data_IF_630368603229
#
_entry.id   IF_630368603229
#
_cell.length_a   1.000
_cell.length_b   1.000
_cell.length_c   1.000
_cell.angle_alpha   90.00
_cell.angle_beta   90.00
_cell.angle_gamma   90.00
#
_symmetry.space_group_name_H-M   'P 1'
#
loop_
_entity.id
_entity.type
_entity.pdbx_description
1 polymer ?
#
# COMPACT_ATOMS: atom_id res chain seq x y z
N UNK A 1 -5.64 -42.19 45.31
CA UNK A 1 -5.80 -42.31 43.82
C UNK A 1 -6.93 -40.91 43.16
N UNK A 2 -5.82 -40.39 42.93
CA UNK A 2 -6.43 -38.86 41.83
C UNK A 2 -6.07 -38.82 40.29
N UNK A 3 -7.86 -39.19 40.11
CA UNK A 3 -6.99 -39.03 38.62
C UNK A 3 -7.22 -38.07 37.74
N UNK A 4 -5.99 -37.39 37.01
CA UNK A 4 -5.54 -36.47 35.86
C UNK A 4 -6.38 -36.35 34.80
N UNK A 5 -7.48 -35.59 34.77
CA UNK A 5 -8.03 -35.33 33.78
C UNK A 5 -7.59 -34.23 32.77
N UNK A 6 -6.39 -34.70 31.96
CA UNK A 6 -6.11 -34.61 30.66
C UNK A 6 -6.97 -33.49 29.96
N UNK A 7 -7.07 -32.00 30.26
CA UNK A 7 -7.58 -31.16 29.16
C UNK A 7 -6.72 -30.85 28.52
N UNK A 8 -6.56 -32.08 26.88
CA UNK A 8 -6.40 -31.70 25.59
C UNK A 8 -7.15 -30.35 24.82
N UNK A 9 -6.71 -29.14 25.13
CA UNK A 9 -7.39 -28.18 24.47
C UNK A 9 -7.20 -28.71 22.68
N UNK A 10 -8.03 -28.81 22.04
CA UNK A 10 -8.11 -29.00 20.87
C UNK A 10 -8.02 -27.09 20.34
N UNK A 11 -7.05 -26.65 20.17
CA UNK A 11 -6.37 -25.97 19.05
C UNK A 11 -7.44 -25.80 17.84
N UNK A 12 -8.73 -25.55 17.71
CA UNK A 12 -9.01 -25.73 16.23
C UNK A 12 -8.19 -24.93 15.36
N UNK A 13 -7.49 -25.91 14.14
CA UNK A 13 -6.69 -24.74 12.97
C UNK A 13 -7.86 -23.89 12.65
N UNK A 14 -7.50 -22.57 12.51
CA UNK A 14 -7.77 -21.69 11.84
C UNK A 14 -7.62 -22.02 10.52
N UNK A 15 -8.26 -22.13 9.73
CA UNK A 15 -8.63 -22.16 8.30
C UNK A 15 -7.62 -20.85 7.71
N UNK A 16 -6.89 -21.03 7.39
CA UNK A 16 -6.18 -19.94 7.01
C UNK A 16 -6.37 -19.61 5.71
N UNK A 17 -7.56 -18.71 5.62
CA UNK A 17 -8.15 -17.73 4.34
C UNK A 17 -7.07 -17.57 3.40
N UNK A 18 -7.05 -18.41 1.90
CA UNK A 18 -5.49 -17.76 1.58
C UNK A 18 -6.54 -16.76 -0.02
N UNK A 19 -5.90 -15.10 -0.10
CA UNK A 19 -6.38 -14.68 -1.15
C UNK A 19 -5.86 -15.00 -2.35
N UNK A 20 -6.32 -15.17 -3.00
CA UNK A 20 -6.57 -16.07 -4.62
C UNK A 20 -6.99 -14.68 -5.65
N UNK A 21 -5.82 -14.30 -6.03
CA UNK A 21 -5.49 -13.48 -7.26
C UNK A 21 -5.87 -13.70 -8.52
N UNK A 22 -6.95 -13.31 -9.23
CA UNK A 22 -6.98 -13.53 -10.89
C UNK A 22 -5.78 -13.21 -11.87
N UNK A 23 -5.56 -13.90 -12.53
CA UNK A 23 -4.74 -13.56 -13.67
C UNK A 23 -4.06 -11.89 -14.09
N UNK A 24 -5.76 -11.54 -13.85
CA UNK A 24 -5.53 -9.60 -14.40
C UNK A 24 -4.81 -9.28 -13.10
N UNK A 25 -5.50 -9.55 -11.68
CA UNK A 25 -4.65 -9.07 -10.56
C UNK A 25 -2.94 -9.44 -10.43
N UNK A 26 -2.62 -10.60 -10.74
CA UNK A 26 -1.55 -11.12 -10.71
C UNK A 26 -0.37 -10.69 -11.75
N UNK A 27 -0.94 -9.81 -13.10
CA UNK A 27 -0.45 -9.68 -14.13
C UNK A 27 0.01 -8.27 -13.51
N UNK A 28 -1.21 -7.01 -12.80
CA UNK A 28 -1.10 -5.90 -12.63
C UNK A 28 -0.14 -6.11 -11.48
N UNK A 29 0.20 -6.93 -10.09
CA UNK A 29 1.14 -7.24 -9.75
C UNK A 29 2.92 -7.25 -9.83
N UNK A 30 2.34 -7.82 -11.16
CA UNK A 30 3.91 -8.21 -11.80
C UNK A 30 4.36 -7.22 -12.13
N UNK A 31 3.73 -6.32 -13.05
CA UNK A 31 4.15 -4.99 -13.54
C UNK A 31 4.14 -4.18 -12.80
N UNK A 32 3.92 -3.83 -11.43
CA UNK A 32 4.17 -3.32 -10.32
C UNK A 32 6.14 -2.88 -10.24
N UNK A 33 7.00 -4.23 -10.62
CA UNK A 33 8.04 -4.46 -10.28
C UNK A 33 9.21 -3.49 -11.05
N UNK A 34 8.24 -3.25 -12.20
CA UNK A 34 8.79 -2.73 -13.79
C UNK A 34 8.45 -1.35 -13.75
N UNK A 35 7.44 -1.00 -12.73
CA UNK A 35 6.82 0.40 -12.85
C UNK A 35 7.32 1.50 -11.76
N UNK A 36 7.55 3.11 -11.77
CA UNK A 36 7.55 3.68 -10.99
C UNK A 36 5.82 3.69 -10.55
N UNK A 37 5.07 3.94 -10.94
CA UNK A 37 3.47 4.93 -11.05
C UNK A 37 2.83 3.35 -11.38
N UNK A 38 2.26 3.28 -10.35
CA UNK A 38 1.25 1.85 -10.12
C UNK A 38 -0.36 2.39 -9.67
N UNK A 39 -1.25 2.12 -10.30
CA UNK A 39 -2.35 2.86 -9.96
C UNK A 39 -3.55 1.52 -10.44
N UNK A 40 -4.04 1.30 -9.33
CA UNK A 40 -5.36 0.29 -9.35
C UNK A 40 -6.97 0.95 -9.13
N UNK A 41 -7.64 1.76 -10.32
CA UNK A 41 -8.81 1.70 -10.30
C UNK A 41 -9.98 0.45 -10.12
N UNK A 42 -11.50 0.62 -9.75
CA UNK A 42 -12.16 -0.19 -9.93
C UNK A 42 -13.39 0.17 -8.77
N UNK A 43 -14.54 -0.86 -8.88
CA UNK A 43 -15.04 -1.00 -8.05
C UNK A 43 -14.63 -1.06 -6.42
N UNK A 44 -15.38 -0.74 -5.41
CA UNK A 44 -15.46 -1.26 -4.18
C UNK A 44 -15.20 -2.63 -4.02
N UNK A 45 -14.65 -3.35 -3.50
CA UNK A 45 -14.75 -5.12 -3.60
C UNK A 45 -13.76 -5.37 -4.19
N UNK A 46 -13.36 -4.83 -5.52
CA UNK A 46 -12.47 -5.11 -6.61
C UNK A 46 -11.02 -5.76 -6.48
N UNK A 47 -10.50 -5.90 -5.41
CA UNK A 47 -9.50 -6.09 -4.90
C UNK A 47 -8.35 -5.47 -4.93
N UNK A 48 -8.32 -4.32 -5.53
CA UNK A 48 -7.16 -3.47 -5.50
C UNK A 48 -6.23 -3.03 -4.50
N UNK A 49 -6.43 -2.55 -3.66
CA UNK A 49 -6.12 -2.84 -1.90
C UNK A 49 -4.99 -2.64 -1.56
N UNK A 50 -5.56 -4.51 -1.78
CA UNK A 50 -4.61 -5.83 -1.86
C UNK A 50 -3.96 -5.84 -2.80
N UNK A 51 -4.37 -5.77 -3.80
CA UNK A 51 -2.92 -5.79 -4.96
C UNK A 51 -2.18 -4.77 -4.82
N UNK A 52 -2.28 -3.50 -4.20
CA UNK A 52 -1.00 -2.84 -4.07
C UNK A 52 -0.65 -2.77 -2.88
N UNK A 53 -1.00 -3.37 -1.97
CA UNK A 53 -0.58 -4.21 -0.70
C UNK A 53 0.69 -5.21 -0.92
N UNK A 54 -0.11 -6.14 -1.52
CA UNK A 54 1.05 -7.12 -1.73
C UNK A 54 2.10 -6.89 -3.03
N UNK A 55 2.17 -6.15 -3.71
CA UNK A 55 3.15 -5.22 -4.68
C UNK A 55 4.06 -4.42 -3.52
N UNK A 56 3.49 -3.65 -2.89
CA UNK A 56 4.15 -2.79 -2.11
C UNK A 56 4.91 -3.55 -0.86
N UNK A 57 4.65 -4.92 -0.70
CA UNK A 57 5.24 -5.77 0.43
C UNK A 57 6.60 -6.61 -0.47
N UNK A 58 6.07 -6.44 -1.42
CA UNK A 58 7.45 -7.61 -2.47
C UNK A 58 8.17 -6.46 -2.75
N UNK A 59 8.35 -5.00 -3.01
CA UNK A 59 9.03 -4.24 -3.02
C UNK A 59 9.59 -3.91 -1.74
N UNK A 60 9.26 -3.83 -0.30
CA UNK A 60 9.83 -4.02 0.93
C UNK A 60 11.07 -4.56 1.50
N UNK A 61 10.82 -5.87 0.79
CA UNK A 61 12.07 -6.89 0.97
C UNK A 61 13.57 -6.33 0.35
N UNK A 62 13.33 -5.64 -0.43
CA UNK A 62 14.03 -5.42 -1.53
C UNK A 62 14.66 -3.95 -1.49
N UNK A 63 13.90 -3.29 -1.42
CA UNK A 63 13.97 -2.00 -1.34
C UNK A 63 15.10 -1.24 -1.11
N UNK A 64 16.17 -0.06 -1.05
CA UNK A 64 17.23 0.05 -0.74
C UNK A 64 16.95 1.10 0.64
N UNK A 65 15.72 1.67 0.08
CA UNK A 65 14.98 3.28 1.01
C UNK A 65 14.60 2.73 2.58
N UNK A 66 14.85 3.09 3.68
CA UNK A 66 14.78 2.45 4.93
C UNK A 66 12.99 3.16 5.49
N UNK A 67 12.51 4.52 5.03
CA UNK A 67 11.75 5.01 5.09
C UNK A 67 10.02 5.11 3.86
N UNK A 68 9.42 4.43 4.42
CA UNK A 68 7.92 4.61 3.51
C UNK A 68 6.58 5.16 4.03
N UNK A 69 5.87 5.50 3.32
CA UNK A 69 4.75 6.29 3.27
C UNK A 69 3.09 5.57 2.95
N UNK A 70 2.46 5.35 4.18
CA UNK A 70 0.92 4.87 3.88
C UNK A 70 0.38 6.05 4.06
N UNK A 71 -0.56 6.05 3.55
CA UNK A 71 -1.54 7.30 3.70
C UNK A 71 -2.98 6.66 2.98
N UNK A 72 -3.81 7.02 4.13
CA UNK A 72 -5.79 7.05 4.01
C UNK A 72 -6.22 8.46 3.31
N UNK A 73 -7.68 8.42 3.52
CA UNK A 73 -8.50 9.74 4.01
C UNK A 73 -7.88 9.77 5.54
N UNK A 74 -8.09 9.13 6.39
CA UNK A 74 -7.47 9.44 7.45
C UNK A 74 -6.31 8.37 8.53
N UNK A 75 -5.92 8.52 9.35
CA UNK A 75 -4.59 7.94 9.96
C UNK A 75 -5.37 6.15 10.29
N UNK A 76 -6.33 6.12 10.62
CA UNK A 76 -7.52 4.92 10.72
C UNK A 76 -7.44 4.34 9.72
N UNK A 77 -7.59 4.80 8.82
CA UNK A 77 -8.00 3.90 7.32
C UNK A 77 -6.64 3.94 6.24
N UNK A 78 -5.94 4.44 6.62
CA UNK A 78 -4.71 4.43 6.24
C UNK A 78 -4.13 2.85 7.02
N UNK A 79 -4.28 2.31 8.36
CA UNK A 79 -3.98 1.79 9.01
C UNK A 79 -4.99 0.14 8.60
N UNK A 80 -6.78 0.56 8.68
CA UNK A 80 -7.35 -0.62 8.50
C UNK A 80 -6.98 -0.86 6.87
N UNK A 81 -6.80 -0.18 5.73
CA UNK A 81 -6.79 -0.42 4.45
C UNK A 81 -5.44 -1.07 4.13
N UNK A 82 -4.24 -0.82 4.59
CA UNK A 82 -3.20 -0.92 4.45
C UNK A 82 -2.64 -1.93 5.27
N UNK A 83 -2.83 -1.95 6.76
CA UNK A 83 -1.67 -2.55 7.64
C UNK A 83 -2.34 -3.75 7.50
N UNK A 84 -4.00 -3.75 8.15
CA UNK A 84 -5.01 -4.81 8.16
C UNK A 84 -5.34 -5.31 6.84
N UNK A 85 -5.45 -4.68 6.35
CA UNK A 85 -6.47 -5.01 4.93
C UNK A 85 -7.27 -6.39 4.65
N UNK A 86 -8.36 -6.56 5.81
CA UNK A 86 -9.33 -7.58 6.11
C UNK A 86 -7.98 -8.62 6.44
N UNK A 87 -7.24 -8.95 7.09
CA UNK A 87 -6.42 -10.16 7.29
C UNK A 87 -4.88 -10.17 6.50
N UNK A 88 -5.20 -9.66 5.17
CA UNK A 88 -4.66 -9.63 4.23
C UNK A 88 -3.50 -8.36 3.86
N UNK A 89 -3.46 -7.48 4.97
CA UNK A 89 -2.28 -6.61 5.02
C UNK A 89 -1.00 -6.76 5.33
N UNK A 90 -0.34 -5.84 5.59
CA UNK A 90 0.99 -5.63 5.60
C UNK A 90 1.69 -6.53 7.26
N UNK A 91 0.59 -6.40 8.16
CA UNK A 91 0.87 -7.17 9.49
C UNK A 91 0.60 -8.77 9.21
N UNK A 92 -0.20 -9.30 8.10
CA UNK A 92 -0.43 -10.56 8.23
C UNK A 92 1.04 -10.89 7.24
N UNK A 93 1.03 -10.13 6.36
CA UNK A 93 2.80 -10.24 5.42
C UNK A 93 3.79 -10.73 6.40
N UNK A 94 4.13 -9.87 7.09
CA UNK A 94 5.14 -9.66 7.39
C UNK A 94 5.12 -10.16 9.33
N UNK A 95 3.89 -10.94 9.42
CA UNK A 95 4.12 -11.65 10.81
C UNK A 95 5.09 -12.21 10.95
N UNK A 96 5.01 -11.89 12.88
CA UNK A 96 6.85 -12.25 13.24
C UNK A 96 7.76 -11.32 13.13
N UNK A 97 7.74 -10.59 11.75
CA UNK A 97 8.66 -9.47 11.47
C UNK A 97 8.50 -8.12 11.64
N UNK A 98 7.26 -7.89 12.28
CA UNK A 98 6.69 -6.39 12.32
C UNK A 98 6.07 -6.05 13.65
N UNK A 99 5.98 -5.40 13.94
CA UNK A 99 5.51 -4.19 15.12
C UNK A 99 5.06 -3.18 15.06
N UNK A 100 3.95 -2.72 15.69
CA UNK A 100 3.64 -1.13 15.44
C UNK A 100 4.40 -0.32 16.71
N UNK A 101 4.33 0.76 16.26
CA UNK A 101 5.06 1.71 17.51
C UNK A 101 5.31 3.37 16.94
N UNK A 102 5.92 3.77 17.27
CA UNK A 102 5.91 5.32 16.99
C UNK A 102 7.10 5.71 16.19
N UNK A 103 7.61 6.84 14.91
CA UNK A 103 8.91 7.12 14.72
C UNK A 103 8.35 8.62 14.39
N UNK A 104 9.18 9.01 15.47
CA UNK A 104 9.17 10.90 15.37
C UNK A 104 7.55 11.59 15.91
N UNK A 105 7.02 10.75 16.31
CA UNK A 105 5.78 11.25 16.99
C UNK A 105 4.57 9.98 15.77
N UNK A 106 5.56 9.96 14.48
CA UNK A 106 4.01 9.44 13.61
C UNK A 106 3.87 8.21 13.58
N UNK A 107 2.65 7.62 13.64
CA UNK A 107 2.33 5.97 13.88
C UNK A 107 3.19 5.48 12.71
N UNK A 108 3.89 4.06 13.36
CA UNK A 108 4.38 2.90 12.10
C UNK A 108 4.63 2.31 12.43
N UNK A 109 4.31 1.56 11.19
CA UNK A 109 4.93 -0.26 11.05
C UNK A 109 6.21 -0.24 10.89
N UNK A 110 6.90 -1.29 12.13
CA UNK A 110 8.33 -1.37 11.99
C UNK A 110 8.68 -2.70 11.11
N UNK A 111 8.95 -2.88 10.32
CA UNK A 111 9.32 -4.38 9.54
C UNK A 111 10.96 -4.74 9.77
N UNK A 112 11.26 -5.71 10.13
CA UNK A 112 12.70 -6.35 10.33
C UNK A 112 12.47 -7.74 10.75
N UNK A 113 13.01 -8.88 9.79
CA UNK A 113 13.70 -10.04 9.46
C UNK A 113 13.91 -10.78 8.70
N UNK A 114 13.60 -11.99 7.94
CA UNK A 114 14.12 -12.70 7.22
C UNK A 114 14.37 -12.29 6.05
N UNK A 115 12.64 -11.95 5.68
CA UNK A 115 12.55 -10.99 4.38
C UNK A 115 13.02 -9.93 3.69
N UNK A 116 13.69 -9.37 4.62
CA UNK A 116 14.47 -8.07 4.47
C UNK A 116 15.56 -8.13 4.74
N UNK A 117 16.09 -9.10 5.06
CA UNK A 117 17.42 -9.14 5.20
C UNK A 117 18.35 -9.21 6.45
N UNK A 118 16.76 -8.59 7.17
CA UNK A 118 17.32 -7.76 8.59
C UNK A 118 17.71 -6.54 8.95
N UNK A 119 17.44 -5.85 7.56
CA UNK A 119 17.27 -4.09 7.47
C UNK A 119 16.00 -4.10 7.74
N UNK A 120 15.86 -3.29 9.10
CA UNK A 120 15.09 -2.19 9.25
C UNK A 120 14.04 -1.71 8.28
N UNK A 121 13.13 -1.60 8.12
CA UNK A 121 12.04 -0.90 6.76
C UNK A 121 10.92 -0.56 8.18
N UNK A 122 10.52 0.95 7.48
CA UNK A 122 9.70 1.96 8.36
C UNK A 122 8.83 2.46 7.68
N UNK A 123 7.24 1.81 7.77
CA UNK A 123 6.23 2.56 6.92
C UNK A 123 5.35 3.34 8.01
N UNK A 124 5.52 4.68 7.55
CA UNK A 124 4.85 6.00 8.37
C UNK A 124 3.05 6.00 7.62
N UNK A 125 2.44 6.30 8.63
CA UNK A 125 0.74 5.86 7.59
C UNK A 125 -0.02 7.13 8.88
N UNK A 126 -0.11 7.80 7.63
CA UNK A 126 -0.59 9.75 7.67
C UNK A 126 -2.28 9.77 7.25
N UNK A 127 -3.39 10.00 7.81
CA UNK A 127 -4.13 10.78 7.41
C UNK A 127 -3.83 12.38 6.18
N UNK A 128 -4.60 11.96 4.84
CA UNK A 128 -4.77 12.77 3.80
C UNK A 128 -5.55 13.84 3.67
N UNK A 129 -6.47 13.77 3.82
CA UNK A 129 -7.96 14.49 3.02
C UNK A 129 -7.99 15.77 4.01
N UNK A 130 -7.40 16.57 4.89
CA UNK A 130 -7.26 17.74 5.26
C UNK A 130 -6.35 18.63 4.62
N UNK A 131 -6.72 19.90 4.34
CA UNK A 131 -5.71 21.20 4.00
C UNK A 131 -4.61 20.67 4.29
N UNK A 132 -4.36 20.31 6.02
CA UNK A 132 -3.16 20.62 6.47
C UNK A 132 -2.37 19.50 6.67
N UNK A 133 -2.96 18.47 6.37
CA UNK A 133 -2.18 16.67 6.42
C UNK A 133 -1.09 16.75 6.05
N UNK A 134 -0.79 17.11 5.08
CA UNK A 134 0.72 17.59 4.23
C UNK A 134 1.74 17.98 5.57
N UNK A 135 1.56 18.46 6.59
CA UNK A 135 2.50 18.67 7.76
C UNK A 135 3.02 17.81 8.29
N UNK A 136 2.07 16.64 8.67
CA UNK A 136 2.25 15.02 9.38
C UNK A 136 3.06 14.54 8.54
N UNK A 137 3.49 14.66 7.12
CA UNK A 137 4.70 14.10 6.50
C UNK A 137 5.98 14.70 6.32
N UNK A 138 5.25 15.76 6.71
CA UNK A 138 7.39 16.60 6.67
C UNK A 138 8.51 15.89 7.73
N UNK A 139 9.27 16.43 7.28
CA UNK A 139 10.39 16.24 8.09
C UNK A 139 11.14 14.63 8.27
N UNK A 140 10.18 13.89 6.65
CA UNK A 140 10.61 12.07 6.43
C UNK A 140 10.99 12.39 4.84
N UNK A 141 11.95 11.75 4.11
CA UNK A 141 12.26 11.28 2.93
C UNK A 141 11.69 10.12 3.05
N UNK A 142 10.86 9.64 1.86
CA UNK A 142 9.75 8.46 1.87
C UNK A 142 10.97 7.82 0.42
N UNK A 143 11.30 6.13 0.38
CA UNK A 143 11.81 5.88 -0.86
C UNK A 143 10.04 5.82 -1.63
N UNK A 144 9.37 4.89 -1.11
CA UNK A 144 8.20 4.14 -1.55
C UNK A 144 7.03 4.98 -0.94
N UNK A 145 5.77 5.27 -1.64
CA UNK A 145 3.96 6.06 -1.26
C UNK A 145 3.27 4.95 -1.68
N UNK A 146 2.36 4.49 -0.69
CA UNK A 146 1.33 3.46 -0.69
C UNK A 146 0.01 4.19 -0.03
N UNK A 147 -0.79 4.75 -1.23
CA UNK A 147 -1.94 5.88 -0.86
C UNK A 147 -3.34 5.00 -1.02
N UNK A 148 -4.18 4.41 -0.12
CA UNK A 148 -5.89 3.63 -0.54
C UNK A 148 -6.85 5.10 -0.40
N UNK A 149 -7.58 4.82 -1.23
CA UNK A 149 -8.42 6.17 -2.05
C UNK A 149 -8.33 7.33 -2.14
N UNK A 150 -6.82 7.57 -3.04
CA UNK A 150 -6.39 8.31 -3.26
C UNK A 150 -7.04 9.74 -3.83
N UNK A 151 -8.38 9.71 -4.50
CA UNK A 151 -9.27 10.52 -4.95
C UNK A 151 -9.64 11.36 -3.14
N UNK A 152 -9.88 11.10 -2.54
CA UNK A 152 -10.01 11.42 -1.34
C UNK A 152 -8.53 12.05 -0.61
N UNK A 153 -7.92 12.36 -1.04
CA UNK A 153 -6.72 13.17 -0.65
C UNK A 153 -6.91 14.52 -1.02
N UNK A 154 -6.42 15.34 -0.07
CA UNK A 154 -6.19 16.88 -0.57
C UNK A 154 -4.89 17.01 -1.17
N UNK A 155 -4.88 17.95 -2.13
CA UNK A 155 -3.88 17.90 -3.55
C UNK A 155 -2.27 18.40 -2.53
N UNK A 156 -2.32 19.24 -1.80
CA UNK A 156 -1.31 19.62 -0.88
C UNK A 156 -0.76 18.56 -0.41
N UNK A 157 -1.05 17.31 0.26
CA UNK A 157 -1.00 16.32 0.88
C UNK A 157 0.16 15.55 -0.44
N UNK A 158 -0.65 15.67 -1.17
CA UNK A 158 -0.52 14.43 -2.75
C UNK A 158 1.00 15.44 -3.05
N UNK A 159 0.88 16.56 -3.30
CA UNK A 159 2.37 17.18 -3.66
C UNK A 159 3.52 17.31 -3.00
N UNK A 160 3.32 16.96 -1.55
CA UNK A 160 4.32 17.21 -0.41
C UNK A 160 4.69 15.56 -0.76
N UNK A 161 3.61 14.81 -0.45
CA UNK A 161 4.46 12.94 -0.64
C UNK A 161 5.51 12.52 -1.69
N UNK A 162 5.10 13.31 -3.23
CA UNK A 162 6.27 13.59 -3.96
C UNK A 162 7.37 14.09 -3.79
N UNK A 163 7.11 15.44 -3.23
CA UNK A 163 8.13 16.17 -2.75
C UNK A 163 9.42 15.35 -1.61
N UNK A 164 8.71 14.52 -1.04
CA UNK A 164 9.21 13.84 0.27
C UNK A 164 10.15 12.49 -0.82
N UNK A 165 9.59 12.09 -1.79
CA UNK A 165 10.17 10.88 -2.70
C UNK A 165 11.71 11.67 -3.58
N UNK A 166 11.77 12.94 -3.40
CA UNK A 166 12.95 13.53 -4.53
C UNK A 166 14.27 12.40 -4.53
N UNK A 167 14.31 12.47 -3.04
CA UNK A 167 15.52 11.59 -2.60
C UNK A 167 15.74 10.12 -2.34
N UNK A 168 14.77 9.62 -2.82
CA UNK A 168 14.35 8.33 -2.88
C UNK A 168 15.95 7.18 -3.58
N UNK A 169 16.37 6.40 -3.35
CA UNK A 169 16.78 5.96 -4.33
C UNK A 169 16.26 4.77 -5.22
N UNK A 170 14.52 4.36 -4.92
CA UNK A 170 14.15 3.49 -5.57
C UNK A 170 12.59 3.93 -5.50
N UNK A 171 12.20 5.01 -5.87
CA UNK A 171 10.90 5.34 -5.83
C UNK A 171 10.13 4.83 -6.70
N UNK A 172 8.77 4.37 -5.97
CA UNK A 172 7.24 4.11 -6.41
C UNK A 172 6.33 4.42 -5.57
N UNK A 173 5.17 4.34 -6.27
CA UNK A 173 4.03 4.81 -5.96
C UNK A 173 2.73 3.85 -6.36
N UNK A 174 2.26 3.59 -5.21
CA UNK A 174 1.36 2.41 -5.47
C UNK A 174 -0.46 3.41 -4.80
N UNK A 175 -1.42 3.29 -5.70
CA UNK A 175 -2.38 4.01 -5.47
C UNK A 175 -3.44 3.19 -5.84
N UNK A 176 -4.61 3.47 -5.10
CA UNK A 176 -6.32 2.78 -5.26
C UNK A 176 -7.02 3.53 -5.70
N UNK A 177 -7.78 3.80 -6.17
CA UNK A 177 -9.00 5.01 -5.98
C UNK A 177 -10.25 3.67 -6.65
N UNK A 178 -11.57 4.58 -5.64
CA UNK A 178 -13.00 4.32 -6.73
C UNK A 178 -13.46 5.27 -7.95
N UNK A 179 -13.71 4.62 -8.97
CA UNK A 179 -13.59 5.84 -10.15
C UNK A 179 -14.55 7.23 -9.41
N UNK A 180 -14.31 7.93 -9.72
CA UNK A 180 -14.70 9.80 -8.94
C UNK A 180 -15.24 10.57 -10.89
N UNK A 181 -15.32 11.86 -10.66
CA UNK A 181 -15.53 12.61 -11.82
C UNK A 181 -14.40 12.27 -12.43
N UNK A 182 -14.48 12.33 -14.17
CA UNK A 182 -13.20 12.55 -14.86
C UNK A 182 -12.74 13.73 -15.00
N UNK A 183 -13.47 14.64 -13.96
CA UNK A 183 -12.66 15.89 -14.22
C UNK A 183 -11.70 16.50 -12.62
N UNK A 184 -11.71 15.05 -12.29
CA UNK A 184 -11.24 15.65 -10.37
C UNK A 184 -9.72 15.92 -10.77
N UNK A 185 -8.90 16.20 -10.37
CA UNK A 185 -7.26 16.70 -9.80
C UNK A 185 -6.77 15.54 -10.10
N UNK A 186 -7.52 14.37 -9.41
CA UNK A 186 -6.54 13.19 -9.29
C UNK A 186 -6.24 12.44 -11.41
N UNK A 187 -7.29 12.86 -11.76
CA UNK A 187 -6.96 12.30 -13.34
C UNK A 187 -6.10 13.51 -13.64
N UNK A 188 -6.97 14.76 -14.05
CA UNK A 188 -6.26 15.68 -15.01
C UNK A 188 -4.84 16.20 -14.52
N UNK A 189 -4.59 16.20 -13.57
CA UNK A 189 -3.13 16.96 -12.92
C UNK A 189 -2.16 15.34 -12.86
N UNK A 190 -2.28 13.64 -12.49
CA UNK A 190 -1.95 13.02 -12.53
C UNK A 190 -2.13 11.50 -13.27
N UNK A 191 -3.07 10.97 -13.10
CA UNK A 191 -3.51 9.94 -14.11
C UNK A 191 -3.31 10.16 -15.63
N UNK A 192 -4.41 10.76 -15.73
CA UNK A 192 -4.15 10.81 -18.03
C UNK A 192 -2.51 11.78 -17.96
N UNK A 193 -1.79 12.44 -17.09
CA UNK A 193 -1.15 13.02 -17.79
C UNK A 193 0.14 11.72 -17.60
N UNK A 194 0.38 10.86 -16.51
CA UNK A 194 0.93 9.76 -16.68
C UNK A 194 0.83 8.66 -17.89
N UNK A 195 -0.63 8.46 -18.11
CA UNK A 195 -0.33 7.89 -18.67
C UNK A 195 -0.10 8.40 -19.95
N UNK A 196 -0.60 10.12 -20.77
CA UNK A 196 0.07 10.31 -21.79
C UNK A 196 1.40 10.79 -22.02
N UNK A 197 2.38 10.72 -20.83
CA UNK A 197 3.64 10.80 -20.62
C UNK A 197 4.54 9.36 -21.03
N UNK A 198 3.58 8.29 -20.49
CA UNK A 198 4.32 7.21 -20.68
C UNK A 198 4.28 6.34 -22.25
N UNK A 199 2.95 6.80 -22.85
CA UNK A 199 2.54 6.61 -23.79
C UNK A 199 3.31 7.31 -25.31
N UNK A 200 3.53 8.19 -24.77
CA UNK A 200 5.13 9.08 -25.76
C UNK A 200 6.57 8.96 -25.06
N UNK A 201 6.71 8.04 -24.39
CA UNK A 201 8.14 7.65 -23.82
C UNK A 201 8.44 8.73 -23.14
N UNK A 202 8.03 9.26 -22.44
CA UNK A 202 8.71 10.50 -21.84
C UNK A 202 8.64 10.37 -20.33
N UNK A 203 7.73 9.18 -19.81
CA UNK A 203 7.69 8.83 -18.40
C UNK A 203 8.91 8.20 -17.62
N UNK A 204 9.67 8.76 -17.02
CA UNK A 204 10.99 7.88 -16.37
C UNK A 204 10.07 7.02 -15.64
N UNK A 205 10.57 5.75 -15.46
CA UNK A 205 9.89 4.70 -14.38
C UNK A 205 9.01 3.78 -15.42
N UNK A 206 8.06 4.41 -15.85
CA UNK A 206 6.91 3.74 -16.94
C UNK A 206 5.77 3.92 -15.77
N UNK A 207 4.25 3.60 -16.32
CA UNK A 207 2.77 4.00 -15.84
C UNK A 207 2.38 2.22 -15.96
N UNK A 208 1.89 1.70 -14.57
CA UNK A 208 1.47 0.73 -14.86
C UNK A 208 -0.21 0.93 -13.96
N UNK A 209 -0.90 0.79 -14.90
CA UNK A 209 -2.46 0.97 -14.60
C UNK A 209 -3.36 0.20 -14.79
N UNK A 210 -4.51 -0.47 -13.56
CA UNK A 210 -5.18 -1.17 -13.93
C UNK A 210 -7.00 -0.93 -13.52
N UNK A 211 -7.66 -1.17 -14.79
CA UNK A 211 -9.12 -1.09 -13.83
C UNK A 211 -9.52 -2.01 -13.62
N UNK A 212 -10.61 -2.46 -12.78
CA UNK A 212 -11.00 -3.55 -12.11
C UNK A 212 -12.54 -3.38 -11.70
N UNK A 213 -13.02 -4.47 -12.03
CA UNK A 213 -14.68 -4.59 -11.46
C UNK A 213 -14.82 -5.81 -10.56
N UNK A 214 -15.73 -5.61 -10.26
CA UNK A 214 -15.83 -7.62 -8.97
C UNK A 214 -16.44 -8.33 -9.52
N UNK A 215 -16.33 -8.99 -10.82
CA UNK A 215 -16.39 -10.04 -11.75
C UNK A 215 -14.36 -10.43 -11.73
N UNK A 216 -13.41 -9.50 -11.65
CA UNK A 216 -12.07 -9.55 -11.38
C UNK A 216 -11.63 -10.42 -9.93
N UNK A 217 -12.55 -10.06 -9.06
CA UNK A 217 -12.20 -10.38 -7.79
C UNK A 217 -12.66 -12.02 -8.00
N UNK A 218 -12.09 -12.69 -7.45
CA UNK A 218 -12.55 -14.29 -7.48
C UNK A 218 -12.46 -14.37 -5.85
N UNK A 219 -12.79 -14.27 -4.87
CA UNK A 219 -12.94 -14.08 -3.73
C UNK A 219 -14.09 -14.13 -3.09
N UNK A 220 -14.89 -13.68 -3.91
CA UNK A 220 -16.48 -13.09 -3.61
C UNK A 220 -17.06 -14.13 -4.44
#
# INVERSE_FOLDING_TARGET
>A
MWTVISMAAKFARKKTIQFRFSEKHKAYIRACVDNTYNVAEGAVRAGKTVDNVYAFAHEIKTTPDRIHLATGSTMANAKLNIGDANGFGLEYIFRGQCHWGKYKDNEALFIKGPDTGYKQRIVIFAGAAKEDSYKKIRGNSYGMWIATEVNLHHENTIREAFNRQLAAKRRKIFWDLNPDNPRAVIYTEYIDNYQKADAEGKLLGGFNYMHCTLYDNINI
#
